data_IF_852525352348
#
_entry.id   IF_852525352348
#
_cell.length_a   1.000
_cell.length_b   1.000
_cell.length_c   1.000
_cell.angle_alpha   90.00
_cell.angle_beta   90.00
_cell.angle_gamma   90.00
#
_symmetry.space_group_name_H-M   'P 1'
#
loop_
_entity.id
_entity.type
_entity.pdbx_description
1 polymer ?
#
# COMPACT_ATOMS: atom_id res chain seq x y z
N UNK A 1 10.24 5.80 19.81
CA UNK A 1 10.56 6.41 18.51
C UNK A 1 9.79 7.06 18.09
N UNK A 2 9.10 7.82 17.62
CA UNK A 2 8.25 9.22 17.83
C UNK A 2 7.07 9.37 17.41
N UNK A 3 6.46 8.32 16.49
CA UNK A 3 4.65 8.28 16.70
C UNK A 3 4.43 6.63 16.73
N UNK A 4 4.71 6.13 17.65
CA UNK A 4 3.77 4.89 18.16
C UNK A 4 3.83 3.66 17.67
N UNK A 5 4.48 3.91 16.46
CA UNK A 5 4.25 2.55 15.56
C UNK A 5 5.60 2.49 14.68
N UNK A 6 5.99 0.97 14.99
CA UNK A 6 7.35 1.14 14.00
C UNK A 6 7.35 0.98 12.74
N UNK A 7 8.55 0.83 12.22
CA UNK A 7 8.26 0.81 10.32
C UNK A 7 7.45 -0.40 10.02
N UNK A 8 7.69 -1.84 10.73
CA UNK A 8 7.29 -2.58 10.39
C UNK A 8 5.46 -2.96 10.63
N UNK A 9 5.07 -2.04 11.47
CA UNK A 9 3.48 -1.85 11.96
C UNK A 9 2.83 -0.98 10.86
N UNK A 10 4.02 -0.16 10.54
CA UNK A 10 3.30 0.85 9.16
C UNK A 10 3.35 0.09 8.18
N UNK A 11 4.68 -0.76 7.66
CA UNK A 11 4.85 -1.83 6.43
C UNK A 11 3.37 -2.35 6.23
N UNK A 12 2.81 -3.24 7.50
CA UNK A 12 1.58 -3.76 7.52
C UNK A 12 0.53 -3.33 7.32
N UNK A 13 0.36 -1.93 7.96
CA UNK A 13 -0.67 -1.33 7.37
C UNK A 13 -0.93 -0.55 6.29
N UNK A 14 -0.05 -0.46 5.54
CA UNK A 14 0.61 0.02 4.03
C UNK A 14 -0.23 -0.95 3.56
N UNK A 15 0.10 -2.53 4.18
CA UNK A 15 -0.72 -3.67 3.03
C UNK A 15 -1.75 -4.10 3.38
N UNK A 16 -2.31 -3.62 4.67
CA UNK A 16 -3.93 -3.55 5.24
C UNK A 16 -4.53 -2.45 4.34
N UNK A 17 -3.91 -1.96 3.71
CA UNK A 17 -4.59 -0.48 3.16
C UNK A 17 -5.33 -0.90 2.02
N UNK A 18 -4.16 -2.14 1.29
CA UNK A 18 -4.83 -2.39 0.05
C UNK A 18 -6.07 -3.59 -0.15
N UNK A 19 -5.64 -4.30 1.29
CA UNK A 19 -6.97 -5.35 1.32
C UNK A 19 -8.46 -4.71 2.18
N UNK A 20 -8.10 -3.61 3.14
CA UNK A 20 -9.57 -2.86 3.55
C UNK A 20 -9.29 -1.11 3.70
N UNK A 21 -10.14 -1.18 4.04
CA UNK A 21 -10.44 0.32 4.48
C UNK A 21 -9.90 0.51 5.51
N UNK A 22 -8.77 1.61 6.04
CA UNK A 22 -8.67 1.67 6.74
C UNK A 22 -8.97 3.08 7.80
N UNK A 23 -9.07 2.71 9.39
CA UNK A 23 -9.78 3.92 9.85
C UNK A 23 -9.13 4.89 9.97
N UNK A 24 -9.64 6.73 10.06
CA UNK A 24 -9.43 7.66 9.86
C UNK A 24 -7.87 8.04 10.86
N UNK A 25 -7.70 7.85 11.78
CA UNK A 25 -7.04 7.65 12.59
C UNK A 25 -5.41 6.76 12.34
N UNK A 26 -5.67 5.85 11.92
CA UNK A 26 -4.84 4.79 11.68
C UNK A 26 -3.94 5.45 10.26
N UNK A 27 -4.80 6.38 9.26
CA UNK A 27 -4.13 7.37 8.09
C UNK A 27 -3.67 8.43 8.11
N UNK A 28 -3.76 9.04 9.75
CA UNK A 28 -2.97 9.83 9.54
C UNK A 28 -1.86 9.77 10.57
N UNK A 29 -2.42 8.55 11.31
CA UNK A 29 -0.72 8.14 12.50
C UNK A 29 0.08 7.67 10.86
N UNK A 30 -0.13 7.06 10.23
CA UNK A 30 0.65 6.18 8.76
C UNK A 30 1.52 7.63 8.17
N UNK A 31 0.57 8.67 7.72
CA UNK A 31 1.04 10.21 7.34
C UNK A 31 2.25 10.40 7.63
N UNK A 32 2.02 10.83 8.94
CA UNK A 32 3.03 11.35 10.23
C UNK A 32 4.57 10.47 10.18
N UNK A 33 3.94 9.17 10.50
CA UNK A 33 5.16 8.78 10.21
C UNK A 33 5.94 8.39 8.52
N UNK A 34 5.18 8.63 7.80
CA UNK A 34 6.22 8.56 6.11
C UNK A 34 6.62 9.93 6.21
N UNK A 35 6.32 11.16 6.87
CA UNK A 35 6.41 12.04 6.47
C UNK A 35 8.28 12.09 7.61
N UNK A 36 8.21 11.59 8.86
CA UNK A 36 9.01 11.55 9.81
C UNK A 36 10.29 10.79 9.72
N UNK A 37 9.75 9.46 8.70
CA UNK A 37 11.08 8.41 8.37
C UNK A 37 11.16 8.37 7.00
N UNK A 38 12.56 8.16 6.51
CA UNK A 38 12.82 8.32 5.12
C UNK A 38 12.92 6.82 4.44
N UNK A 39 13.22 5.95 5.03
CA UNK A 39 12.64 4.73 4.94
C UNK A 39 11.41 4.17 4.35
N UNK A 40 10.27 4.39 4.92
CA UNK A 40 8.65 3.80 4.45
C UNK A 40 8.51 4.65 3.38
N UNK A 41 8.42 5.67 3.17
CA UNK A 41 8.08 6.20 1.52
C UNK A 41 8.61 5.53 0.66
N UNK A 42 10.09 4.74 0.84
CA UNK A 42 10.49 4.10 -0.40
C UNK A 42 9.81 2.45 -0.51
N UNK A 43 9.33 2.00 0.76
CA UNK A 43 8.75 1.00 1.11
C UNK A 43 6.76 0.83 0.07
N UNK A 44 6.85 1.99 0.48
CA UNK A 44 5.56 2.88 0.09
C UNK A 44 5.75 3.04 -1.74
N UNK A 45 6.12 3.44 -2.17
CA UNK A 45 6.36 3.42 -3.89
C UNK A 45 6.90 1.38 -4.33
N UNK A 46 7.70 1.46 -3.88
CA UNK A 46 7.67 -0.19 -4.38
C UNK A 46 6.30 -0.85 -3.87
N UNK A 47 5.49 -0.71 -2.81
CA UNK A 47 4.28 -1.84 -2.84
C UNK A 47 3.35 -1.03 -3.41
N UNK A 48 3.22 0.42 -4.29
CA UNK A 48 2.37 0.57 -5.54
C UNK A 48 2.83 0.40 -7.13
N UNK A 49 4.05 -0.19 -6.95
CA UNK A 49 4.61 -0.58 -7.91
C UNK A 49 3.99 -2.08 -8.14
N UNK A 50 4.58 -2.57 -7.09
CA UNK A 50 3.94 -4.51 -7.60
C UNK A 50 2.54 -4.62 -7.55
N UNK A 51 1.40 -3.43 -6.92
CA UNK A 51 0.08 -3.61 -7.39
C UNK A 51 -0.07 -2.93 -8.61
N UNK A 52 0.35 -1.75 -8.97
CA UNK A 52 -0.11 -1.16 -10.71
C UNK A 52 0.51 -2.56 -11.67
N UNK A 53 1.56 -3.25 -11.30
CA UNK A 53 1.78 -4.27 -12.13
C UNK A 53 0.53 -5.08 -12.04
N UNK A 54 0.03 -5.98 -10.63
CA UNK A 54 -0.98 -6.84 -10.40
C UNK A 54 -2.05 -6.11 -11.08
N UNK A 55 -2.79 -4.99 -10.92
CA UNK A 55 -3.91 -4.52 -11.81
C UNK A 55 -3.60 -4.92 -13.31
N UNK A 56 -2.54 -4.04 -14.06
CA UNK A 56 -2.60 -4.06 -15.32
C UNK A 56 -2.50 -5.57 -15.75
N UNK A 57 -2.25 -6.53 -14.61
CA UNK A 57 -2.33 -8.18 -15.11
C UNK A 57 -3.77 -8.47 -15.19
N UNK A 58 -4.18 -8.58 -14.69
CA UNK A 58 -5.74 -8.50 -14.31
C UNK A 58 -6.79 -8.05 -15.21
N UNK A 59 -6.58 -6.91 -15.81
CA UNK A 59 -6.60 -6.18 -17.17
C UNK A 59 -6.34 -7.21 -17.69
N UNK A 60 -5.24 -7.56 -18.46
CA UNK A 60 -5.01 -8.25 -19.80
C UNK A 60 -5.62 -9.73 -20.02
N UNK A 61 -5.80 -10.02 -18.79
CA UNK A 61 -6.35 -11.69 -18.81
C UNK A 61 -7.99 -11.41 -18.96
N UNK A 62 -8.48 -9.96 -18.81
CA UNK A 62 -9.73 -10.05 -19.00
C UNK A 62 -10.44 -9.47 -20.84
N UNK A 63 -9.43 -8.99 -21.28
CA UNK A 63 -9.56 -8.96 -22.87
C UNK A 63 -9.36 -9.98 -23.70
N UNK A 64 -8.27 -11.42 -23.31
CA UNK A 64 -8.42 -12.36 -23.46
C UNK A 64 -9.28 -13.37 -23.73
N UNK A 65 -11.10 -12.73 -23.64
CA UNK A 65 -11.96 -13.41 -24.46
C UNK A 65 -12.25 -13.15 -25.47
N UNK A 66 -12.12 -14.32 -26.45
CA UNK A 66 -12.91 -13.82 -27.59
C UNK A 66 -13.84 -15.15 -27.47
N UNK A 67 -15.03 -15.00 -27.27
CA UNK A 67 -16.37 -15.87 -27.41
C UNK A 67 -16.83 -17.04 -26.44
N UNK A 68 -17.55 -17.06 -26.07
CA UNK A 68 -19.06 -17.19 -26.70
C UNK A 68 -19.14 -18.57 -27.31
#
# INVERSE_FOLDING_TARGET
MILRRTCKQVAALLIAREDRALPLAERVALRLHLLACHACPRFERQLLTMRNAMRQWRHYTGDDTPGG
#
